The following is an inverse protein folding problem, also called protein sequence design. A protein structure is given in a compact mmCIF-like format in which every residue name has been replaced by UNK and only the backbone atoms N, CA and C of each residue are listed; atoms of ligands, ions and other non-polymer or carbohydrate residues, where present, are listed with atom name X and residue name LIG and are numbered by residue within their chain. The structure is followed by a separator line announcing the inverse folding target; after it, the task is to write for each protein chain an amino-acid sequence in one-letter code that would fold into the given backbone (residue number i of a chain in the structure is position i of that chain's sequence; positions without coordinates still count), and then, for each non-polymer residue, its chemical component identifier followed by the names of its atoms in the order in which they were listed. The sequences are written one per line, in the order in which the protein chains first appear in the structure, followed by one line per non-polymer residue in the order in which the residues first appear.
data_IF_107717174827
#
_entry.id   IF_107717174827
#
_cell.length_a   1.000
_cell.length_b   1.000
_cell.length_c   1.000
_cell.angle_alpha   90.00
_cell.angle_beta   90.00
_cell.angle_gamma   90.00
#
_symmetry.space_group_name_H-M   'P 1'
#
loop_
_entity.id
_entity.type
_entity.pdbx_description
1 polymer ?
#
# COMPACT_ATOMS: atom_id res chain seq x y z
N UNK A 1 12.73 -21.07 -19.98
CA UNK A 1 13.76 -21.07 -19.83
C UNK A 1 14.70 -22.61 -19.12
N UNK A 2 15.67 -22.14 -19.69
CA UNK A 2 17.15 -23.13 -19.45
C UNK A 2 16.78 -23.73 -17.79
N UNK A 3 17.57 -24.89 -18.03
CA UNK A 3 17.48 -25.87 -16.65
C UNK A 3 18.25 -24.42 -15.57
N UNK A 4 17.76 -24.68 -14.07
CA UNK A 4 18.65 -24.26 -13.03
C UNK A 4 18.78 -22.61 -13.32
N UNK A 5 17.67 -22.08 -13.86
CA UNK A 5 17.61 -20.74 -13.87
C UNK A 5 16.52 -20.04 -13.04
N UNK A 6 17.03 -19.30 -12.04
CA UNK A 6 16.09 -18.46 -10.91
C UNK A 6 16.04 -17.36 -11.52
N UNK A 7 14.47 -17.17 -10.81
CA UNK A 7 13.96 -15.56 -11.44
C UNK A 7 13.70 -15.08 -9.83
N UNK A 8 13.85 -13.66 -10.03
CA UNK A 8 13.03 -13.15 -9.35
C UNK A 8 11.53 -12.18 -9.71
N UNK A 9 11.16 -11.91 -9.23
CA UNK A 9 9.58 -11.53 -9.56
C UNK A 9 8.68 -11.25 -8.83
N UNK A 10 7.53 -10.83 -9.50
CA UNK A 10 5.78 -10.38 -8.59
C UNK A 10 4.64 -11.13 -9.44
N UNK A 11 3.79 -11.87 -8.92
CA UNK A 11 2.50 -12.65 -9.09
C UNK A 11 1.51 -11.23 -9.26
N UNK A 12 1.27 -10.95 -10.44
CA UNK A 12 0.13 -9.63 -10.69
C UNK A 12 -1.39 -10.20 -11.26
N UNK A 13 -2.60 -9.77 -9.91
CA UNK A 13 -3.65 -10.30 -11.06
C UNK A 13 -4.06 -8.98 -11.62
N UNK A 14 -4.57 -9.11 -12.98
CA UNK A 14 -4.70 -7.86 -13.75
C UNK A 14 -6.36 -7.79 -13.68
N UNK A 15 -7.09 -6.32 -13.56
CA UNK A 15 -8.71 -6.18 -13.65
C UNK A 15 -9.13 -6.56 -15.15
N UNK A 16 -10.02 -5.97 -15.49
CA UNK A 16 -10.38 -6.27 -16.85
C UNK A 16 -10.19 -5.27 -17.64
N UNK A 17 -9.50 -3.65 -17.10
CA UNK A 17 -9.36 -2.60 -17.63
C UNK A 17 -7.52 -3.11 -17.54
N UNK A 18 -6.99 -4.40 -17.55
CA UNK A 18 -5.66 -4.55 -17.65
C UNK A 18 -4.95 -4.27 -16.14
N UNK A 19 -5.37 -3.17 -15.46
CA UNK A 19 -4.61 -2.56 -14.08
C UNK A 19 -4.42 -3.89 -12.85
N UNK A 20 -3.00 -3.76 -12.65
CA UNK A 20 -2.89 -4.70 -11.32
C UNK A 20 -4.17 -4.62 -10.35
N UNK A 21 -4.58 -5.77 -9.66
CA UNK A 21 -5.60 -5.69 -8.40
C UNK A 21 -5.39 -6.53 -7.57
N UNK A 22 -4.85 -6.31 -6.37
CA UNK A 22 -4.35 -6.83 -5.26
C UNK A 22 -5.54 -7.65 -4.72
N UNK A 23 -6.90 -7.30 -4.80
CA UNK A 23 -7.88 -7.52 -4.35
C UNK A 23 -8.26 -8.80 -4.70
N UNK A 24 -8.10 -9.13 -6.01
CA UNK A 24 -8.01 -10.47 -7.47
C UNK A 24 -7.00 -11.32 -6.80
N UNK A 25 -5.79 -11.19 -6.54
CA UNK A 25 -4.82 -11.71 -5.75
C UNK A 25 -5.18 -12.97 -4.55
N UNK A 26 -5.81 -11.95 -3.68
CA UNK A 26 -5.87 -12.29 -2.49
C UNK A 26 -7.63 -13.34 -2.73
N UNK A 27 -8.37 -13.10 -4.06
CA UNK A 27 -9.00 -14.26 -3.95
C UNK A 27 -8.64 -15.12 -5.21
N UNK A 28 -8.02 -14.78 -5.26
CA UNK A 28 -7.17 -16.39 -6.25
C UNK A 28 -8.00 -17.03 -7.12
N UNK A 29 -8.66 -18.28 -6.65
CA UNK A 29 -9.79 -18.77 -7.31
C UNK A 29 -10.85 -18.34 -8.12
N UNK A 30 -10.94 -17.04 -8.24
CA UNK A 30 -11.49 -16.72 -8.97
C UNK A 30 -10.88 -15.50 -10.28
N UNK A 31 -9.45 -15.60 -10.00
CA UNK A 31 -8.59 -14.94 -11.03
C UNK A 31 -7.93 -15.59 -11.44
N UNK A 32 -7.54 -17.17 -11.33
CA UNK A 32 -6.30 -17.91 -12.18
C UNK A 32 -5.97 -17.50 -13.82
N UNK A 33 -7.35 -16.78 -14.31
CA UNK A 33 -6.79 -16.81 -15.96
C UNK A 33 -6.61 -15.26 -16.00
N UNK A 34 -6.19 -14.81 -15.04
CA UNK A 34 -5.51 -13.27 -14.89
C UNK A 34 -4.40 -13.03 -13.83
N UNK A 35 -3.51 -13.76 -13.81
CA UNK A 35 -2.49 -13.93 -13.34
C UNK A 35 -1.39 -13.53 -14.10
N UNK A 36 -0.57 -13.27 -14.22
CA UNK A 36 0.73 -12.99 -14.75
C UNK A 36 2.03 -13.05 -13.69
N UNK A 37 3.05 -13.00 -14.09
CA UNK A 37 4.26 -13.50 -13.15
C UNK A 37 5.14 -12.55 -14.22
N UNK A 38 5.66 -11.11 -13.45
CA UNK A 38 6.18 -10.16 -13.90
C UNK A 38 7.67 -10.03 -13.27
N UNK A 39 9.00 -10.98 -14.17
CA UNK A 39 9.94 -11.22 -13.59
C UNK A 39 11.18 -9.75 -13.88
N UNK A 40 11.49 -9.43 -12.87
CA UNK A 40 12.30 -8.31 -12.42
C UNK A 40 13.80 -8.49 -12.76
N UNK A 41 13.97 -9.48 -11.82
CA UNK A 41 15.70 -9.89 -11.91
C UNK A 41 15.67 -11.39 -12.24
N UNK A 42 17.16 -12.09 -12.47
CA UNK A 42 17.81 -13.39 -13.03
C UNK A 42 18.60 -13.61 -11.41
N UNK A 43 18.98 -14.46 -10.52
CA UNK A 43 19.34 -15.00 -9.71
C UNK A 43 20.91 -15.96 -10.25
N UNK A 44 20.28 -16.63 -10.78
CA UNK A 44 20.94 -17.96 -11.36
C UNK A 44 20.57 -17.76 -12.84
N UNK A 45 21.69 -18.61 -13.96
CA UNK A 45 21.39 -19.07 -15.05
C UNK A 45 21.86 -20.19 -15.71
N UNK A 46 21.62 -21.25 -15.87
CA UNK A 46 22.18 -22.23 -16.76
C UNK A 46 23.21 -22.94 -15.13
N UNK A 47 22.81 -22.80 -14.24
CA UNK A 47 24.02 -23.06 -12.96
C UNK A 47 24.70 -21.64 -12.33
N UNK A 48 24.74 -21.08 -12.99
CA UNK A 48 25.67 -19.81 -12.83
C UNK A 48 25.05 -18.87 -11.77
N UNK A 49 25.58 -18.58 -10.49
CA UNK A 49 25.19 -17.72 -9.76
C UNK A 49 25.37 -16.05 -10.30
N UNK A 50 24.49 -14.91 -10.39
CA UNK A 50 24.43 -14.28 -10.96
C UNK A 50 24.28 -12.97 -9.73
N UNK A 51 24.21 -13.45 -8.39
CA UNK A 51 24.13 -12.60 -7.12
C UNK A 51 24.91 -11.43 -7.25
N UNK A 52 26.48 -11.61 -7.52
CA UNK A 52 27.60 -10.45 -7.43
C UNK A 52 27.44 -9.68 -8.85
N UNK A 53 26.81 -10.15 -9.49
CA UNK A 53 26.73 -9.47 -10.89
C UNK A 53 25.69 -8.27 -10.90
N UNK A 54 26.35 -6.77 -11.05
CA UNK A 54 25.42 -6.39 -10.97
C UNK A 54 23.68 -5.99 -11.77
N UNK A 55 22.83 -5.27 -11.11
CA UNK A 55 21.66 -5.37 -11.56
C UNK A 55 21.22 -5.20 -12.73
N UNK A 56 21.97 -3.82 -13.54
CA UNK A 56 21.69 -3.95 -14.61
C UNK A 56 22.47 -5.09 -16.12
N UNK A 57 23.00 -5.74 -15.79
CA UNK A 57 23.96 -7.01 -16.60
C UNK A 57 22.81 -7.89 -16.22
N UNK A 58 22.78 -8.40 -14.93
CA UNK A 58 21.42 -9.65 -14.71
C UNK A 58 19.84 -9.00 -15.50
N UNK A 59 19.44 -7.44 -15.75
CA UNK A 59 18.38 -7.22 -16.21
C UNK A 59 18.83 -7.30 -18.17
N UNK A 60 19.85 -6.65 -18.14
CA UNK A 60 20.49 -7.30 -19.73
C UNK A 60 19.67 -8.73 -20.04
N UNK A 61 20.72 -9.51 -19.07
CA UNK A 61 20.20 -11.16 -19.79
C UNK A 61 19.19 -11.23 -19.45
N UNK A 62 18.19 -11.19 -18.60
CA UNK A 62 16.49 -11.53 -18.34
C UNK A 62 15.98 -11.08 -19.24
N UNK A 63 15.83 -10.20 -20.05
CA UNK A 63 15.62 -9.65 -21.06
C UNK A 63 15.53 -10.15 -22.56
N UNK A 64 16.89 -10.98 -22.63
CA UNK A 64 17.35 -11.99 -23.64
C UNK A 64 16.73 -13.15 -23.53
N UNK A 65 16.65 -13.75 -21.97
CA UNK A 65 16.26 -14.93 -21.84
C UNK A 65 15.09 -15.60 -22.05
N UNK A 66 14.22 -14.49 -21.63
CA UNK A 66 12.93 -14.27 -21.09
C UNK A 66 11.88 -13.98 -22.48
N UNK A 67 11.07 -15.03 -22.81
CA UNK A 67 10.14 -14.92 -23.56
C UNK A 67 8.92 -14.72 -22.94
N UNK A 68 8.20 -13.45 -23.30
CA UNK A 68 6.59 -13.06 -22.80
C UNK A 68 6.14 -14.17 -23.18
N UNK A 69 4.64 -14.61 -22.43
CA UNK A 69 3.33 -15.06 -22.40
C UNK A 69 2.12 -14.18 -22.09
N UNK A 70 1.33 -14.62 -21.54
CA UNK A 70 -0.03 -14.89 -20.95
C UNK A 70 0.18 -14.51 -19.79
N UNK A 71 1.44 -15.38 -19.19
CA UNK A 71 1.30 -15.59 -17.67
C UNK A 71 2.88 -15.53 -17.80
N UNK A 72 3.78 -15.07 -18.08
CA UNK A 72 4.66 -14.39 -17.85
C UNK A 72 5.48 -13.18 -18.52
N UNK A 73 5.88 -12.07 -17.99
CA UNK A 73 6.14 -10.73 -18.49
C UNK A 73 7.54 -10.46 -17.77
N UNK A 74 8.02 -9.37 -18.60
CA UNK A 74 9.10 -8.82 -17.65
C UNK A 74 8.57 -7.52 -17.13
N UNK A 75 8.91 -7.11 -16.12
CA UNK A 75 8.67 -6.07 -15.57
C UNK A 75 8.79 -4.85 -15.64
N UNK A 76 8.34 -4.01 -16.40
CA UNK A 76 8.61 -2.32 -17.13
C UNK A 76 9.48 -2.01 -16.32
N UNK A 77 10.71 -1.06 -17.01
CA UNK A 77 11.71 -0.27 -16.55
C UNK A 77 11.53 1.38 -16.99
N UNK A 78 11.57 2.12 -16.49
CA UNK A 78 11.58 3.52 -17.07
C UNK A 78 12.30 4.74 -16.29
N UNK A 79 13.21 5.18 -17.74
CA UNK A 79 14.00 6.29 -17.62
C UNK A 79 13.89 7.33 -17.51
N UNK A 80 12.37 7.75 -17.19
CA UNK A 80 12.03 8.60 -16.43
C UNK A 80 12.71 9.33 -14.90
N UNK A 81 12.76 10.42 -14.47
CA UNK A 81 12.86 11.33 -13.30
C UNK A 81 12.47 10.88 -12.49
N UNK A 82 12.81 10.99 -10.73
CA UNK A 82 11.55 10.35 -10.08
C UNK A 82 10.29 10.75 -9.86
N UNK A 83 10.83 12.48 -9.85
CA UNK A 83 9.45 13.61 -10.19
C UNK A 83 8.18 12.83 -11.10
N UNK A 84 8.93 12.79 -12.35
CA UNK A 84 8.22 12.37 -13.76
C UNK A 84 7.06 10.84 -13.11
N UNK A 85 8.10 9.95 -12.73
CA UNK A 85 7.30 8.35 -12.44
C UNK A 85 6.54 8.88 -11.15
N UNK A 86 6.61 9.93 -10.42
CA UNK A 86 5.93 9.58 -9.00
C UNK A 86 4.39 10.51 -9.60
N UNK A 87 4.64 11.72 -10.63
CA UNK A 87 3.90 12.34 -11.31
C UNK A 87 2.30 10.45 -12.30
N UNK A 88 3.09 10.29 -12.58
CA UNK A 88 2.63 9.03 -13.67
C UNK A 88 1.85 7.80 -12.94
N UNK A 89 2.71 7.70 -12.08
CA UNK A 89 1.83 6.65 -10.87
C UNK A 89 0.71 6.71 -10.30
N UNK A 90 0.68 8.31 -9.66
CA UNK A 90 -0.56 8.92 -9.55
C UNK A 90 -1.59 8.84 -10.35
N UNK A 91 -1.59 9.38 -11.50
CA UNK A 91 -1.89 10.25 -12.50
C UNK A 91 -2.92 8.60 -13.13
N UNK A 92 -2.08 7.18 -13.28
CA UNK A 92 -2.45 6.08 -13.41
C UNK A 92 -2.53 5.02 -12.15
N UNK A 93 -3.06 5.73 -11.19
CA UNK A 93 -3.44 5.12 -9.84
C UNK A 93 -2.55 3.98 -9.77
N UNK A 94 -1.81 4.04 -9.87
CA UNK A 94 -0.79 2.37 -9.17
C UNK A 94 -0.24 3.14 -7.87
N UNK A 95 0.36 2.02 -7.18
CA UNK A 95 0.48 1.87 -5.42
C UNK A 95 1.43 2.34 -5.18
N UNK A 96 2.64 2.67 -6.24
CA UNK A 96 4.16 2.69 -5.99
C UNK A 96 5.15 2.21 -6.64
N UNK A 97 6.23 2.46 -6.55
CA UNK A 97 7.39 1.91 -7.72
C UNK A 97 8.89 1.50 -6.25
N UNK A 98 9.54 0.92 -7.07
CA UNK A 98 10.84 0.39 -6.62
C UNK A 98 11.69 0.59 -7.38
N UNK A 99 12.41 1.72 -6.89
CA UNK A 99 14.01 2.57 -7.38
C UNK A 99 15.20 1.18 -6.73
N UNK A 100 15.81 0.85 -8.03
CA UNK A 100 16.63 -0.49 -7.62
C UNK A 100 18.57 0.43 -8.07
N UNK A 101 19.03 0.55 -7.15
CA UNK A 101 20.52 1.05 -8.05
C UNK A 101 20.96 0.33 -9.43
N UNK A 102 21.40 0.46 -10.27
CA UNK A 102 21.85 -0.18 -11.47
C UNK A 102 23.16 -1.05 -11.11
N UNK A 103 23.51 -0.68 -10.48
CA UNK A 103 25.73 -1.14 -10.17
C UNK A 103 25.01 -1.85 -8.83
N UNK A 104 23.92 -2.14 -8.47
CA UNK A 104 24.07 -2.87 -7.19
C UNK A 104 23.84 -4.84 -7.55
N UNK A 105 24.33 -5.22 -6.82
CA UNK A 105 24.77 -6.76 -6.48
C UNK A 105 23.51 -7.30 -5.80
N UNK A 106 22.94 -8.16 -5.75
CA UNK A 106 21.49 -8.78 -4.94
C UNK A 106 22.55 -9.62 -3.94
N UNK A 107 21.55 -9.17 -2.76
CA UNK A 107 21.90 -9.37 -1.31
C UNK A 107 20.26 -10.50 -0.58
N UNK A 108 20.58 -11.52 -0.49
CA UNK A 108 19.65 -12.21 -0.21
C UNK A 108 19.32 -11.97 1.82
N UNK A 109 18.02 -11.37 1.65
CA UNK A 109 17.72 -11.23 3.36
C UNK A 109 18.31 -10.05 3.81
N UNK A 110 18.24 -9.32 3.03
CA UNK A 110 19.12 -7.86 3.52
C UNK A 110 18.39 -6.61 2.86
N UNK A 111 18.25 -5.71 3.90
CA UNK A 111 17.37 -4.64 3.70
C UNK A 111 18.74 -3.79 3.81
N UNK A 112 19.28 -2.98 2.64
CA UNK A 112 20.41 -2.55 2.19
C UNK A 112 20.51 -1.17 1.78
N UNK A 113 19.16 -0.52 1.34
CA UNK A 113 18.34 0.52 0.68
C UNK A 113 18.80 0.59 -0.63
N UNK A 114 19.45 0.00 -1.15
CA UNK A 114 20.22 -0.52 -2.85
C UNK A 114 18.77 -0.76 -3.30
N UNK A 115 17.52 -1.26 -2.68
CA UNK A 115 15.96 -1.30 -3.04
C UNK A 115 15.20 -0.24 -2.17
N UNK A 116 14.93 0.43 -3.10
CA UNK A 116 13.81 1.80 -1.87
C UNK A 116 12.37 1.71 -2.85
N UNK A 117 11.35 0.48 -2.20
CA UNK A 117 10.01 1.24 -1.97
C UNK A 117 9.48 2.38 -2.07
N UNK A 118 8.88 3.00 -2.72
CA UNK A 118 8.28 4.22 -2.67
C UNK A 118 6.68 3.57 -2.84
N UNK A 119 5.70 3.61 -2.20
CA UNK A 119 3.89 3.41 -2.42
C UNK A 119 3.55 4.59 -2.48
N UNK A 120 2.63 5.40 -3.06
CA UNK A 120 2.25 5.98 -3.48
C UNK A 120 0.77 5.25 -2.83
N UNK A 121 0.21 5.92 -1.49
CA UNK A 121 -0.49 5.71 -0.82
C UNK A 121 -1.87 6.87 -1.15
N UNK A 122 -2.34 6.37 -2.78
CA UNK A 122 -3.71 6.52 -3.16
C UNK A 122 -4.39 7.04 -1.74
N UNK A 123 -4.39 7.72 -1.16
CA UNK A 123 -5.14 8.16 0.30
C UNK A 123 -6.54 8.07 -0.31
N UNK A 124 -7.44 7.45 0.18
CA UNK A 124 -8.80 7.83 0.26
C UNK A 124 -8.61 8.56 1.91
N UNK A 125 -9.21 9.67 1.71
CA UNK A 125 -9.32 10.56 2.96
C UNK A 125 -10.53 9.95 4.08
N UNK A 126 -10.22 9.46 4.62
CA UNK A 126 -11.03 8.82 5.88
C UNK A 126 -11.44 9.55 6.69
N UNK A 127 -12.21 9.75 7.36
CA UNK A 127 -12.76 10.74 8.53
C UNK A 127 -13.30 9.44 9.54
N UNK A 128 -12.44 10.05 10.93
CA UNK A 128 -12.91 10.10 12.00
C UNK A 128 -14.14 9.93 12.61
N UNK A 129 -14.71 8.77 12.85
CA UNK A 129 -16.08 8.29 13.45
C UNK A 129 -16.11 7.86 15.18
N UNK A 130 -14.83 7.26 15.72
CA UNK A 130 -14.66 7.18 16.90
C UNK A 130 -13.67 6.34 17.12
N UNK A 131 -13.08 6.02 18.31
CA UNK A 131 -12.49 5.20 18.77
C UNK A 131 -12.39 4.60 19.99
N UNK A 132 -11.57 3.26 20.01
CA UNK A 132 -11.28 2.74 21.06
C UNK A 132 -10.75 3.18 21.84
N UNK A 133 -10.96 3.35 23.62
CA UNK A 133 -9.76 3.85 24.61
C UNK A 133 -8.94 3.04 24.58
N UNK A 134 -8.02 3.72 25.44
CA UNK A 134 -6.16 3.31 25.77
C UNK A 134 -5.90 3.44 26.56
N UNK A 135 -4.53 3.36 27.23
CA UNK A 135 -3.89 3.44 28.15
C UNK A 135 -3.32 5.23 27.61
N UNK A 136 -3.22 5.66 26.27
CA UNK A 136 -2.43 6.52 26.03
C UNK A 136 -3.78 7.46 24.92
N UNK A 137 -4.81 7.48 25.63
CA UNK A 137 -5.85 7.82 24.70
C UNK A 137 -6.84 7.28 24.27
N UNK A 138 -6.17 6.59 22.48
CA UNK A 138 -7.39 5.50 21.65
C UNK A 138 -5.89 4.16 21.43
N UNK A 139 -6.51 3.15 21.55
CA UNK A 139 -5.97 1.67 20.81
C UNK A 139 -6.12 1.68 19.56
N UNK A 140 -7.00 2.04 19.37
CA UNK A 140 -7.85 2.09 17.47
C UNK A 140 -8.39 3.00 17.25
N UNK A 141 -8.27 3.54 16.07
CA UNK A 141 -9.47 4.54 15.73
C UNK A 141 -10.36 3.91 14.36
N UNK A 142 -11.47 4.59 14.53
CA UNK A 142 -12.68 3.86 13.74
C UNK A 142 -12.87 4.67 12.57
N UNK A 143 -12.88 4.25 11.40
CA UNK A 143 -12.62 5.17 10.20
C UNK A 143 -13.57 4.65 9.05
N UNK A 144 -14.31 5.63 8.32
CA UNK A 144 -14.91 5.42 6.89
C UNK A 144 -15.17 6.71 6.61
N UNK A 145 -15.97 6.65 4.98
CA UNK A 145 -15.60 7.60 4.19
C UNK A 145 -17.36 8.15 3.87
N UNK A 146 -17.63 9.05 3.20
CA UNK A 146 -19.08 9.44 3.07
C UNK A 146 -19.22 8.77 1.63
N UNK A 147 -20.38 8.48 1.29
CA UNK A 147 -21.43 8.04 0.31
C UNK A 147 -22.79 8.80 0.50
N UNK A 148 -22.44 10.09 -0.53
CA UNK A 148 -23.64 10.98 -0.29
C UNK A 148 -23.72 11.79 1.24
N UNK A 149 -24.63 11.29 1.82
CA UNK A 149 -24.64 12.16 3.69
C UNK A 149 -24.38 11.22 4.32
N UNK A 150 -24.42 10.15 4.00
CA UNK A 150 -24.15 8.84 5.19
C UNK A 150 -22.70 8.53 5.13
N UNK A 151 -22.06 8.38 6.80
CA UNK A 151 -20.84 7.57 6.63
C UNK A 151 -20.60 6.31 6.82
N UNK A 152 -19.89 5.83 6.03
CA UNK A 152 -20.09 4.27 5.58
C UNK A 152 -18.14 3.80 6.26
N UNK A 153 -18.46 2.79 7.26
CA UNK A 153 -17.42 2.34 8.33
C UNK A 153 -16.70 1.70 7.30
N UNK A 154 -15.56 2.04 7.43
CA UNK A 154 -13.96 1.28 6.29
C UNK A 154 -13.19 0.62 7.33
N UNK A 155 -12.75 0.53 8.04
CA UNK A 155 -11.48 0.11 9.06
C UNK A 155 -11.65 0.70 10.23
N UNK A 156 -10.91 -0.27 11.29
CA UNK A 156 -10.82 0.05 12.66
C UNK A 156 -8.93 -0.45 12.70
N UNK A 157 -8.34 0.56 12.85
CA UNK A 157 -6.89 1.07 12.36
C UNK A 157 -6.45 1.21 13.79
N UNK A 158 -5.69 -0.03 14.36
CA UNK A 158 -4.75 -0.31 15.67
C UNK A 158 -3.42 0.36 15.44
N UNK A 159 -2.73 -0.48 14.14
CA UNK A 159 -1.17 0.08 13.87
C UNK A 159 -0.85 1.33 12.82
N UNK A 160 0.12 1.59 12.72
CA UNK A 160 0.80 3.11 12.24
C UNK A 160 0.91 4.05 12.52
N UNK A 161 0.47 4.46 14.20
CA UNK A 161 0.38 5.69 14.54
C UNK A 161 1.79 5.43 15.99
N UNK A 162 2.70 6.06 15.92
CA UNK A 162 3.86 6.30 16.81
C UNK A 162 2.83 7.27 17.92
N UNK A 163 3.38 6.75 19.44
CA UNK A 163 2.98 7.15 20.59
C UNK A 163 2.62 9.09 20.82
N UNK A 164 3.29 9.19 19.95
CA UNK A 164 3.74 11.43 19.60
C UNK A 164 2.56 11.62 19.04
N UNK A 165 2.52 10.93 17.88
CA UNK A 165 1.18 10.65 16.90
C UNK A 165 -0.40 10.37 17.58
N UNK A 166 -0.41 9.39 18.35
CA UNK A 166 -1.43 8.95 18.88
C UNK A 166 -1.96 10.02 19.86
N UNK A 167 -0.86 10.72 21.00
CA UNK A 167 -1.28 11.89 21.64
C UNK A 167 -1.65 13.04 20.74
N UNK A 168 -1.02 13.38 19.89
CA UNK A 168 -1.95 15.09 18.80
C UNK A 168 -2.99 14.78 18.26
N UNK A 169 -3.29 13.35 18.10
CA UNK A 169 -4.75 12.92 17.39
C UNK A 169 -5.89 12.85 18.17
N UNK A 170 -5.49 12.47 19.32
CA UNK A 170 -6.36 12.13 20.34
C UNK A 170 -6.81 13.98 21.62
N UNK A 171 -5.78 14.87 21.47
CA UNK A 171 -6.50 15.95 21.88
C UNK A 171 -6.75 17.00 21.29
N UNK A 172 -7.24 16.55 19.80
CA UNK A 172 -8.29 17.33 19.27
C UNK A 172 -9.39 16.37 18.81
N UNK A 173 -9.20 15.34 18.86
CA UNK A 173 -10.45 14.59 19.01
C UNK A 173 -11.51 13.66 20.33
N UNK A 174 -10.76 14.12 21.51
CA UNK A 174 -11.60 14.10 22.79
C UNK A 174 -12.71 15.14 23.12
N UNK A 175 -12.68 15.96 22.97
CA UNK A 175 -13.70 17.02 23.06
C UNK A 175 -15.19 16.76 21.77
N UNK A 176 -14.87 15.90 20.77
CA UNK A 176 -15.71 15.79 19.70
C UNK A 176 -16.99 14.54 19.83
N UNK A 177 -17.17 14.65 21.20
CA UNK A 177 -17.64 13.38 21.35
C UNK A 177 -19.33 13.06 21.20
N UNK A 178 -20.11 12.18 20.09
CA UNK A 178 -21.32 11.88 20.11
C UNK A 178 -21.96 11.05 21.02
N UNK A 179 -23.22 10.46 21.04
CA UNK A 179 -24.19 9.88 21.74
C UNK A 179 -24.33 8.77 20.69
N UNK A 180 -23.98 8.71 19.60
CA UNK A 180 -24.54 7.18 18.94
C UNK A 180 -23.62 7.33 18.14
N UNK A 181 -23.78 5.65 17.35
CA UNK A 181 -22.16 6.34 16.50
C UNK A 181 -22.73 6.58 14.72
N UNK A 182 -21.84 7.09 14.48
CA UNK A 182 -22.90 7.68 13.75
C UNK A 182 -22.05 7.27 11.42
N UNK A 183 -21.62 6.05 11.85
CA UNK A 183 -21.73 4.99 10.43
C UNK A 183 -23.43 4.14 10.44
N UNK A 184 -23.31 4.49 9.35
CA UNK A 184 -24.20 3.77 8.55
C UNK A 184 -24.38 1.70 8.55
N UNK A 185 -23.39 2.12 8.53
CA UNK A 185 -23.34 -0.10 7.33
C UNK A 185 -22.34 -0.43 9.33
N UNK A 186 -22.60 -0.02 10.01
CA UNK A 186 -22.55 -0.97 11.32
C UNK A 186 -23.91 -1.22 12.11
N UNK A 187 -23.89 -2.32 12.96
CA UNK A 187 -22.33 -3.50 13.34
C UNK A 187 -22.31 -4.38 12.20
N UNK A 188 -21.01 -4.48 12.24
CA UNK A 188 -20.60 -5.93 11.38
C UNK A 188 -21.36 -7.17 11.77
N UNK A 189 -21.90 -8.17 10.81
CA UNK A 189 -22.79 -9.27 11.29
C UNK A 189 -21.82 -10.19 12.10
N UNK A 190 -20.14 -10.83 11.63
CA UNK A 190 -19.24 -11.32 12.24
C UNK A 190 -17.97 -10.55 12.37
N UNK A 191 -17.51 -11.31 13.67
CA UNK A 191 -16.01 -10.43 14.26
C UNK A 191 -14.71 -10.46 12.79
N UNK A 192 -14.81 -11.52 11.66
CA UNK A 192 -13.90 -12.07 10.89
C UNK A 192 -13.10 -13.12 10.82
N UNK A 193 -12.31 -13.36 10.16
CA UNK A 193 -11.53 -14.69 10.35
C UNK A 193 -9.99 -14.07 10.91
N UNK A 194 -9.63 -12.84 11.93
CA UNK A 194 -8.98 -12.06 12.73
C UNK A 194 -9.63 -11.71 13.80
N UNK A 195 -10.55 -11.48 14.06
CA UNK A 195 -11.32 -10.65 15.24
C UNK A 195 -11.13 -9.47 15.25
N UNK A 196 -10.95 -8.68 13.71
CA UNK A 196 -11.15 -7.87 13.50
C UNK A 196 -12.80 -6.84 13.66
N UNK A 197 -13.93 -8.03 13.30
CA UNK A 197 -15.24 -6.95 13.02
C UNK A 197 -15.30 -5.95 14.08
N UNK A 198 -16.45 -4.99 13.94
CA UNK A 198 -16.53 -4.26 14.85
C UNK A 198 -18.52 -4.74 14.78
N UNK A 199 -18.24 -5.83 16.26
CA UNK A 199 -19.72 -6.04 16.12
C UNK A 199 -20.20 -5.44 17.32
N UNK A 200 -21.43 -5.51 17.31
CA UNK A 200 -22.65 -4.72 18.31
C UNK A 200 -21.99 -4.89 19.31
N UNK A 201 -21.07 -6.25 19.90
CA UNK A 201 -20.48 -6.21 21.39
C UNK A 201 -19.38 -5.25 21.17
N UNK A 202 -18.38 -5.31 20.57
CA UNK A 202 -17.22 -4.17 20.53
C UNK A 202 -17.60 -3.15 20.49
N UNK A 203 -18.24 -2.67 19.57
CA UNK A 203 -19.17 -1.32 19.44
C UNK A 203 -19.55 -0.65 21.16
N UNK A 204 -20.08 -1.32 22.21
CA UNK A 204 -20.10 -0.86 22.91
C UNK A 204 -18.94 -0.01 23.65
N UNK A 205 -17.74 -0.77 23.87
CA UNK A 205 -16.91 -0.39 24.04
C UNK A 205 -16.15 0.89 23.53
N UNK A 206 -16.81 1.81 22.48
CA UNK A 206 -16.09 2.82 21.65
C UNK A 206 -16.84 3.97 21.92
N UNK A 207 -16.05 5.21 21.83
CA UNK A 207 -16.43 6.27 22.57
C UNK A 207 -16.61 7.07 20.43
N UNK A 208 -18.26 7.06 20.31
CA UNK A 208 -17.98 7.82 19.19
C UNK A 208 -17.82 9.00 18.73
N UNK A 209 -17.94 9.92 17.52
CA UNK A 209 -17.18 11.46 17.61
C UNK A 209 -18.16 11.72 16.57
N UNK A 210 -18.56 13.20 16.56
CA UNK A 210 -19.40 14.13 15.82
C UNK A 210 -18.31 14.08 14.19
N UNK A 211 -18.91 13.50 13.57
CA UNK A 211 -18.54 13.92 11.90
C UNK A 211 -19.71 14.85 11.56
N UNK A 212 -18.92 16.00 11.17
CA UNK A 212 -19.62 17.13 10.44
C UNK A 212 -18.77 17.76 9.48
N UNK A 213 -19.35 17.26 8.26
CA UNK A 213 -18.72 18.11 7.02
C UNK A 213 -19.34 19.95 7.18
N UNK A 214 -18.73 20.31 7.52
CA UNK A 214 -18.46 22.15 7.22
C UNK A 214 -18.16 22.55 5.72
N UNK A 215 -19.22 22.09 5.19
CA UNK A 215 -19.30 23.10 4.03
C UNK A 215 -18.64 24.13 4.20
N UNK A 216 -17.61 24.93 4.20
CA UNK A 216 -17.50 26.72 4.54
C UNK A 216 -15.70 26.59 4.18
N UNK A 217 -15.45 27.43 2.84
CA UNK A 217 -14.37 28.02 2.37
C UNK A 217 -12.78 28.00 2.78
N UNK A 218 -12.82 27.95 4.37
CA UNK A 218 -12.16 28.50 5.30
C UNK A 218 -12.12 27.45 6.65
N UNK A 219 -10.81 27.03 7.16
CA UNK A 219 -10.60 25.63 7.83
C UNK A 219 -11.86 25.13 9.51
N UNK A 220 -12.22 24.37 9.01
CA UNK A 220 -11.72 23.63 10.33
C UNK A 220 -12.24 22.41 10.70
N UNK A 221 -10.98 21.79 11.12
CA UNK A 221 -10.91 20.10 10.60
C UNK A 221 -11.44 19.25 11.79
N UNK A 222 -12.63 18.50 11.16
CA UNK A 222 -12.40 16.62 11.17
C UNK A 222 -10.71 16.88 10.75
N UNK A 223 -9.77 16.69 11.30
CA UNK A 223 -7.92 16.27 10.34
C UNK A 223 -8.41 15.17 9.77
N UNK A 224 -8.56 14.94 8.64
CA UNK A 224 -8.15 14.14 7.76
C UNK A 224 -6.60 13.85 8.33
N UNK A 225 -6.08 12.20 8.33
CA UNK A 225 -4.51 12.12 8.30
C UNK A 225 -3.67 12.77 7.34
N UNK A 226 -3.09 14.14 8.32
CA UNK A 226 -1.91 14.68 7.22
C UNK A 226 -0.98 13.50 6.44
N UNK A 227 -0.56 13.62 5.04
CA UNK A 227 0.47 12.62 4.18
C UNK A 227 2.14 12.97 5.38
N UNK A 228 2.36 13.45 6.01
CA UNK A 228 3.07 13.62 6.86
C UNK A 228 3.67 12.26 8.10
N UNK A 229 4.01 10.65 7.37
CA UNK A 229 4.67 9.95 8.10
C UNK A 229 6.24 9.40 7.17
N UNK A 230 5.56 9.73 6.11
CA UNK A 230 6.67 8.81 5.10
C UNK A 230 7.12 10.08 4.29
N UNK A 231 8.39 10.44 4.47
CA UNK A 231 9.59 11.42 3.43
C UNK A 231 10.77 11.16 4.15
N UNK A 232 11.57 10.77 3.71
CA UNK A 232 13.45 10.78 3.65
C UNK A 232 13.79 11.39 2.34
N UNK A 233 14.46 12.19 2.67
CA UNK A 233 15.31 13.16 1.64
C UNK A 233 16.26 11.83 0.50
N UNK A 234 15.97 12.59 -0.66
CA UNK A 234 16.98 11.87 -1.47
C UNK A 234 18.06 13.30 -2.34
N UNK A 235 19.17 12.30 -2.02
CA UNK A 235 20.65 13.17 -2.99
C UNK A 235 21.20 12.20 -3.10
N UNK A 236 21.16 11.70 -4.71
CA UNK A 236 21.72 11.28 -5.82
C UNK A 236 21.21 10.47 -6.66
N UNK A 237 21.52 10.90 -8.12
CA UNK A 237 20.50 10.15 -9.06
C UNK A 237 20.95 9.00 -9.10
N UNK A 238 19.69 9.09 -10.01
CA UNK A 238 18.48 7.13 -9.80
C UNK A 238 18.19 7.00 -12.00
N UNK A 239 18.76 5.90 -11.89
CA UNK A 239 18.05 4.99 -13.24
C UNK A 239 17.53 3.94 -13.08
N UNK A 240 16.82 3.67 -13.20
CA UNK A 240 16.14 2.24 -12.76
C UNK A 240 14.97 2.24 -11.84
N UNK A 241 13.78 2.29 -12.60
CA UNK A 241 12.84 2.84 -11.75
C UNK A 241 11.55 1.54 -12.30
N UNK A 242 11.37 0.68 -11.38
CA UNK A 242 10.27 -0.56 -11.85
C UNK A 242 9.32 -0.61 -10.66
N UNK A 243 7.44 -0.66 -11.08
CA UNK A 243 6.44 -0.78 -10.32
C UNK A 243 6.44 -1.92 -9.64
N UNK A 244 6.42 -1.70 -8.30
CA UNK A 244 6.41 -3.11 -7.39
C UNK A 244 5.56 -3.03 -6.46
N UNK A 245 4.99 -3.91 -6.27
CA UNK A 245 3.62 -4.07 -5.57
C UNK A 245 3.89 -5.22 -3.81
N UNK A 246 3.54 -5.35 -3.13
CA UNK A 246 3.72 -6.36 -1.88
C UNK A 246 2.34 -6.17 -1.04
#
# INVERSE_FOLDING_TARGET
LPADTVLDGELVALGRDGMPNFNLLQNFRSAESHITYYAFDVLTHKGRDLTQVPLSERRALLQTVLMPSDHVALSEVSDRTATEMLKFIKTHGLEGVVAKRSDSVYQPGLRTGLWTKHRINLGQEFVIGGYTPGTHGFDALIVGFYRGRELIYAARVRAGLVPATRRSVFEKIKHLKAAKCPFANLPELSDGRWGAGLTAEKMKECVWLLCRIRHSSHNVECRTMPHALWAYHFGGSLMGICTGWS
#
